data_IF_287937108418
#
_entry.id   IF_287937108418
#
_cell.length_a   1.000
_cell.length_b   1.000
_cell.length_c   1.000
_cell.angle_alpha   90.00
_cell.angle_beta   90.00
_cell.angle_gamma   90.00
#
_symmetry.space_group_name_H-M   'P 1'
#
loop_
_entity.id
_entity.type
_entity.pdbx_description
1 polymer ?
#
# COMPACT_ATOMS: atom_id res chain seq x y z
N UNK A 1 3.90 -0.30 14.73
CA UNK A 1 3.62 -1.92 14.02
C UNK A 1 2.58 -2.81 14.53
N UNK A 2 2.02 -2.70 15.90
CA UNK A 2 0.82 -3.89 16.34
C UNK A 2 -0.61 -3.37 15.36
N UNK A 3 -0.39 -1.92 15.23
CA UNK A 3 -2.03 -1.37 14.36
C UNK A 3 -1.90 -1.88 12.70
N UNK A 4 -0.57 -1.91 12.15
CA UNK A 4 -0.39 -1.80 10.80
C UNK A 4 -1.06 -4.39 10.52
N UNK A 5 -0.44 -4.84 11.81
CA UNK A 5 -0.74 -5.89 12.01
C UNK A 5 -2.17 -6.10 12.34
N UNK A 6 -2.96 -5.73 13.40
CA UNK A 6 -4.29 -5.52 13.32
C UNK A 6 -5.19 -5.19 11.96
N UNK A 7 -4.78 -4.24 11.20
CA UNK A 7 -5.77 -3.86 10.17
C UNK A 7 -5.51 -5.24 9.12
N UNK A 8 -4.37 -5.55 9.17
CA UNK A 8 -3.93 -6.48 8.20
C UNK A 8 -4.73 -8.31 8.03
N UNK A 9 -5.18 -8.34 9.66
CA UNK A 9 -5.82 -9.37 10.21
C UNK A 9 -7.29 -9.29 10.03
N UNK A 10 -7.71 -8.11 10.17
CA UNK A 10 -8.79 -7.59 9.73
C UNK A 10 -9.51 -7.77 8.09
N UNK A 11 -8.63 -7.30 7.27
CA UNK A 11 -8.73 -7.60 5.53
C UNK A 11 -8.80 -8.66 5.28
N UNK A 12 -8.05 -9.58 6.18
CA UNK A 12 -8.00 -10.84 6.21
C UNK A 12 -8.96 -11.91 6.71
N UNK A 13 -10.03 -11.63 7.52
CA UNK A 13 -11.19 -11.72 7.72
C UNK A 13 -11.12 -13.17 9.00
N UNK A 14 -9.73 -13.19 9.49
CA UNK A 14 -9.48 -14.16 9.79
C UNK A 14 -9.13 -13.60 11.51
N UNK A 15 -9.74 -14.45 12.11
CA UNK A 15 -10.12 -13.61 14.24
C UNK A 15 -9.27 -14.46 14.86
N UNK A 16 -8.19 -15.30 14.17
CA UNK A 16 -7.64 -16.35 15.14
C UNK A 16 -5.54 -16.25 14.66
N UNK A 17 -4.63 -15.29 15.18
CA UNK A 17 -3.89 -15.02 14.94
C UNK A 17 -3.44 -15.27 16.14
N UNK A 18 -2.01 -15.98 16.43
CA UNK A 18 -0.88 -15.32 17.10
C UNK A 18 0.06 -15.19 17.19
N UNK A 19 0.00 -13.90 17.60
CA UNK A 19 1.48 -12.79 17.55
C UNK A 19 2.47 -13.83 18.25
N UNK A 20 3.13 -14.17 17.89
CA UNK A 20 4.69 -14.42 18.73
C UNK A 20 5.87 -13.60 18.47
N UNK A 21 5.88 -13.39 19.39
CA UNK A 21 7.11 -12.46 19.64
C UNK A 21 7.93 -12.92 20.72
N UNK A 22 9.07 -13.38 19.51
CA UNK A 22 10.45 -14.24 20.32
C UNK A 22 11.01 -13.51 21.57
N UNK A 23 10.94 -14.21 22.97
CA UNK A 23 11.55 -13.56 23.99
C UNK A 23 13.21 -13.31 24.10
N UNK A 24 13.37 -13.35 22.88
CA UNK A 24 15.22 -13.58 23.02
C UNK A 24 16.19 -12.39 23.33
N UNK A 25 15.72 -12.09 24.81
CA UNK A 25 16.88 -11.21 25.41
C UNK A 25 17.53 -9.65 24.98
N UNK A 26 17.23 -9.13 24.30
CA UNK A 26 17.51 -7.75 23.49
C UNK A 26 16.37 -7.57 22.53
N UNK A 27 15.86 -6.54 23.26
CA UNK A 27 14.83 -5.60 22.32
C UNK A 27 15.70 -5.14 22.06
N UNK A 28 15.91 -5.26 20.40
CA UNK A 28 16.77 -4.75 19.48
C UNK A 28 15.59 -3.44 19.21
N UNK A 29 16.26 -2.38 20.02
CA UNK A 29 15.44 -0.62 19.40
C UNK A 29 15.64 -0.62 18.07
N UNK A 30 14.13 -0.77 17.45
CA UNK A 30 13.93 -0.73 16.06
C UNK A 30 15.09 1.28 15.68
N UNK A 31 15.78 0.38 14.44
CA UNK A 31 16.01 1.89 14.17
C UNK A 31 15.57 2.97 14.20
N UNK A 32 15.78 4.57 14.79
CA UNK A 32 15.43 6.00 15.34
C UNK A 32 14.50 5.93 13.98
N UNK A 33 13.33 6.06 13.99
CA UNK A 33 12.56 6.54 12.34
C UNK A 33 13.17 7.63 11.60
N UNK A 34 13.78 6.75 10.58
CA UNK A 34 14.26 7.62 9.38
C UNK A 34 12.96 8.50 8.22
N UNK A 35 12.83 9.73 8.33
CA UNK A 35 12.18 10.07 7.73
C UNK A 35 12.69 10.78 6.63
N UNK A 36 11.94 10.75 5.40
CA UNK A 36 12.47 11.95 4.22
C UNK A 36 11.70 12.99 4.27
N UNK A 37 11.89 14.23 4.07
CA UNK A 37 11.38 15.69 4.01
C UNK A 37 11.42 15.88 2.47
N UNK A 38 10.24 15.36 2.20
CA UNK A 38 9.66 15.54 0.67
C UNK A 38 8.81 16.72 0.36
N UNK A 39 9.24 17.67 0.76
CA UNK A 39 8.66 18.95 0.53
C UNK A 39 9.10 19.46 -0.79
N UNK A 40 10.48 19.52 -1.31
CA UNK A 40 11.17 19.95 -2.48
C UNK A 40 10.27 18.85 -3.95
N UNK A 41 10.02 17.94 -3.45
CA UNK A 41 9.06 17.08 -4.35
C UNK A 41 7.84 17.82 -4.10
N UNK A 42 7.05 17.89 -3.70
CA UNK A 42 5.44 18.24 -3.39
C UNK A 42 5.56 19.56 -4.03
N UNK A 43 6.84 20.56 -3.56
CA UNK A 43 6.63 22.27 -4.36
C UNK A 43 7.05 22.37 -5.53
N UNK A 44 7.82 21.61 -5.77
CA UNK A 44 8.37 21.25 -8.00
C UNK A 44 7.79 20.80 -8.82
N UNK A 45 7.22 19.57 -8.69
CA UNK A 45 6.61 18.66 -9.10
C UNK A 45 4.92 18.50 -9.04
N UNK A 46 4.70 19.38 -7.88
CA UNK A 46 3.36 19.34 -7.30
C UNK A 46 2.89 17.90 -7.23
N UNK A 47 4.12 16.94 -6.67
CA UNK A 47 4.04 15.56 -6.34
C UNK A 47 3.22 15.61 -5.14
N UNK A 48 2.53 14.41 -4.94
CA UNK A 48 1.37 13.97 -3.71
C UNK A 48 0.62 12.70 -3.17
N UNK A 49 1.14 11.90 -2.11
CA UNK A 49 0.53 10.76 -2.21
C UNK A 49 -0.75 10.16 -2.65
N UNK A 50 -0.68 9.53 -3.44
CA UNK A 50 -2.68 9.13 -3.77
C UNK A 50 -2.79 8.45 -2.59
N UNK A 51 -2.67 6.83 -2.21
CA UNK A 51 -2.97 6.19 -1.37
C UNK A 51 -2.62 6.61 0.37
N UNK A 52 -3.93 6.53 0.60
CA UNK A 52 -3.34 6.55 2.30
C UNK A 52 -2.71 4.71 2.82
N UNK A 53 -2.31 5.13 3.80
CA UNK A 53 -1.53 3.79 4.21
C UNK A 53 -2.20 2.46 4.61
N UNK A 54 -3.32 3.14 5.24
CA UNK A 54 -4.52 2.10 5.22
C UNK A 54 -4.65 0.89 3.74
N UNK A 55 -4.77 2.08 2.95
CA UNK A 55 -5.32 1.39 1.26
C UNK A 55 -3.92 0.92 1.15
N UNK A 56 -3.14 1.05 1.09
CA UNK A 56 -1.77 0.48 0.63
C UNK A 56 -1.62 -0.64 0.93
N UNK A 57 -1.75 -0.73 2.63
CA UNK A 57 -1.74 -2.21 3.17
C UNK A 57 -2.89 -3.44 2.57
N UNK A 58 -4.19 -2.75 2.41
CA UNK A 58 -5.12 -3.32 1.97
C UNK A 58 -4.64 -4.32 0.61
N UNK A 59 -4.35 -3.01 -0.33
CA UNK A 59 -3.85 -3.25 -1.65
C UNK A 59 -2.76 -4.83 -1.38
N UNK A 60 -1.85 -4.53 -0.61
CA UNK A 60 -0.42 -5.29 -0.45
C UNK A 60 -1.02 -6.48 -0.04
N UNK A 61 -1.57 -6.47 1.46
CA UNK A 61 -2.46 -7.67 1.86
C UNK A 61 -3.33 -8.55 1.26
N UNK A 62 -3.88 -8.03 0.33
CA UNK A 62 -5.14 -8.90 -0.52
C UNK A 62 -4.23 -9.85 -1.49
N UNK A 63 -3.18 -8.79 -2.17
CA UNK A 63 -2.03 -9.44 -3.23
C UNK A 63 -1.24 -10.68 -3.11
N UNK A 64 -1.02 -10.35 -1.91
CA UNK A 64 -0.29 -11.65 -1.61
C UNK A 64 -0.92 -12.87 -1.01
N UNK A 65 -2.45 -12.39 -0.28
CA UNK A 65 -2.93 -13.88 -0.22
C UNK A 65 -3.58 -14.11 -1.17
N UNK A 66 -4.01 -13.51 -2.32
CA UNK A 66 -4.30 -14.23 -3.56
C UNK A 66 -3.31 -15.05 -4.41
N UNK A 67 -2.22 -14.11 -4.11
CA UNK A 67 -0.43 -15.25 -4.58
C UNK A 67 -0.66 -16.43 -3.58
N UNK A 68 -1.17 -16.95 -2.56
CA UNK A 68 -0.59 -18.01 -1.67
C UNK A 68 -1.85 -18.36 -1.92
N UNK A 69 -2.67 -18.40 -2.12
CA UNK A 69 -4.11 -18.53 -1.59
C UNK A 69 -4.67 -19.10 -2.85
N UNK A 70 -4.46 -18.24 -4.24
CA UNK A 70 -5.60 -18.78 -5.28
C UNK A 70 -4.75 -19.51 -6.61
N UNK A 71 -4.54 -20.44 -6.79
CA UNK A 71 -4.15 -21.38 -7.82
C UNK A 71 -3.95 -21.16 -9.11
N UNK A 72 -5.30 -20.00 -9.44
CA UNK A 72 -5.17 -19.38 -10.62
C UNK A 72 -4.55 -17.91 -10.65
N UNK A 73 -4.02 -17.50 -9.45
CA UNK A 73 -3.95 -16.23 -9.58
C UNK A 73 -2.42 -15.85 -10.69
N UNK A 74 -2.70 -15.11 -11.49
CA UNK A 74 -2.11 -14.60 -12.26
C UNK A 74 -1.46 -13.13 -11.73
N UNK A 75 -0.47 -12.90 -11.70
CA UNK A 75 0.68 -11.95 -10.60
C UNK A 75 0.36 -10.67 -11.86
N UNK A 76 1.10 -11.51 -13.29
CA UNK A 76 1.54 -10.39 -14.15
C UNK A 76 -0.03 -9.58 -14.54
N UNK A 77 -0.87 -10.02 -14.92
CA UNK A 77 -2.32 -9.18 -14.85
C UNK A 77 -3.04 -8.87 -13.68
N UNK A 78 -2.51 -8.97 -12.62
CA UNK A 78 -3.21 -8.68 -11.46
C UNK A 78 -2.27 -7.42 -11.04
N UNK A 79 -0.94 -7.04 -11.08
CA UNK A 79 -0.34 -6.20 -11.63
C UNK A 79 -0.34 -5.07 -12.14
N UNK A 80 -0.47 -5.24 -13.35
CA UNK A 80 -0.68 -4.69 -14.36
C UNK A 80 -1.99 -3.43 -14.31
N UNK A 81 -3.48 -4.47 -13.77
CA UNK A 81 -4.36 -4.08 -13.47
C UNK A 81 -4.39 -3.52 -11.67
N UNK A 82 -3.26 -3.37 -10.99
CA UNK A 82 -3.03 -2.63 -9.76
C UNK A 82 -2.55 -1.37 -10.56
N UNK A 83 -1.70 -1.16 -11.12
CA UNK A 83 -1.15 0.07 -11.60
C UNK A 83 -2.29 1.25 -12.43
N UNK A 84 -3.08 0.28 -13.40
CA UNK A 84 -4.27 0.68 -13.88
C UNK A 84 -5.29 1.57 -13.42
N UNK A 85 -5.65 0.54 -12.21
CA UNK A 85 -6.22 0.99 -10.82
C UNK A 85 -5.78 2.56 -10.75
N UNK A 86 -4.13 2.04 -9.79
CA UNK A 86 -4.22 3.44 -9.48
C UNK A 86 -3.71 4.58 -9.87
N UNK A 87 -3.28 4.77 -11.27
CA UNK A 87 -3.88 5.84 -12.50
C UNK A 87 -4.90 6.78 -12.28
N UNK A 88 -5.71 5.30 -12.42
CA UNK A 88 -7.43 6.00 -12.93
C UNK A 88 -7.94 6.69 -11.29
N UNK A 89 -7.25 5.82 -10.15
CA UNK A 89 -7.84 6.70 -9.09
C UNK A 89 -7.28 8.35 -8.96
N UNK A 90 -6.01 8.19 -9.18
CA UNK A 90 -5.45 9.57 -9.41
C UNK A 90 -6.17 10.36 -10.14
N UNK A 91 -6.49 10.24 -11.59
CA UNK A 91 -7.33 10.63 -12.17
C UNK A 91 -9.07 11.53 -11.53
N UNK A 92 -9.70 10.30 -11.00
CA UNK A 92 -10.53 10.80 -10.27
C UNK A 92 -10.27 11.30 -9.18
N UNK A 93 -9.19 11.47 -8.83
CA UNK A 93 -8.60 12.80 -7.55
C UNK A 93 -8.96 14.05 -8.07
N UNK A 94 -8.50 13.97 -9.11
CA UNK A 94 -7.88 14.93 -9.70
C UNK A 94 -6.44 15.16 -9.37
N UNK A 95 -5.54 14.80 -9.06
CA UNK A 95 -4.41 14.63 -8.08
C UNK A 95 -3.53 15.37 -9.46
N UNK A 96 -2.94 16.42 -9.00
CA UNK A 96 -1.85 17.44 -10.03
C UNK A 96 -0.94 16.80 -11.26
N UNK A 97 -0.01 15.43 -10.44
CA UNK A 97 0.18 14.90 -10.88
C UNK A 97 -0.57 13.89 -12.33
N UNK A 98 -1.27 13.57 -12.35
CA UNK A 98 -2.40 12.78 -12.78
C UNK A 98 -2.52 12.57 -14.33
N UNK A 99 -2.63 14.23 -14.45
CA UNK A 99 -2.49 14.09 -16.01
C UNK A 99 -4.16 14.60 -16.31
N UNK A 100 -4.47 15.60 -16.83
CA UNK A 100 -5.93 15.57 -17.56
C UNK A 100 -6.55 14.58 -18.24
N UNK A 101 -7.92 14.43 -17.90
CA UNK A 101 -8.51 13.11 -18.74
C UNK A 101 -8.27 13.61 -20.08
N UNK A 102 -7.31 12.84 -21.19
CA UNK A 102 -7.75 13.12 -22.40
C UNK A 102 -9.32 13.44 -22.77
N UNK A 103 -9.21 15.31 -23.24
CA UNK A 103 -10.04 15.86 -24.23
C UNK A 103 -10.24 14.52 -25.38
N UNK A 104 -10.82 13.87 -25.24
CA UNK A 104 -11.18 13.70 -26.90
C UNK A 104 -11.81 13.98 -27.79
N UNK A 105 -10.71 14.75 -28.72
CA UNK A 105 -11.20 15.80 -29.83
C UNK A 105 -11.84 14.59 -30.84
#
# INVERSE_FOLDING_TARGET
>A
MKDLISKSLEILGKNEFKIVVPNNGQKAHEANYLKLYCTKTMDKLRWEPLYSVHRAIEKTVTWYWDFANNSAFDAESTCLEQVKSYQRFAVKRKIPWSGEPEKKS
#
